data_IF_530998874089
#
_entry.id   IF_530998874089
#
_cell.length_a   1.000
_cell.length_b   1.000
_cell.length_c   1.000
_cell.angle_alpha   90.00
_cell.angle_beta   90.00
_cell.angle_gamma   90.00
#
_symmetry.space_group_name_H-M   'P 1'
#
loop_
_entity.id
_entity.type
_entity.pdbx_description
1 polymer ?
#
# COMPACT_ATOMS: atom_id res chain seq x y z
N UNK A 1 -58.32 34.24 -21.06
CA UNK A 1 -59.67 34.93 -20.98
C UNK A 1 -59.92 35.24 -22.65
N UNK A 2 -61.46 34.72 -22.56
CA UNK A 2 -62.02 34.57 -23.70
C UNK A 2 -62.15 33.53 -25.19
N UNK A 3 -63.33 33.13 -25.28
CA UNK A 3 -64.56 32.67 -24.99
C UNK A 3 -65.49 31.65 -26.15
N UNK A 4 -66.47 30.99 -25.64
CA UNK A 4 -67.81 30.39 -26.11
C UNK A 4 -67.37 29.58 -27.87
N UNK A 5 -68.47 28.44 -27.31
CA UNK A 5 -69.87 28.78 -28.02
C UNK A 5 -69.90 26.89 -28.05
N UNK A 6 -71.15 26.22 -27.73
CA UNK A 6 -72.59 26.56 -27.42
C UNK A 6 -73.02 25.94 -28.87
N UNK A 7 -73.64 24.31 -28.86
CA UNK A 7 -74.77 23.98 -30.07
C UNK A 7 -74.60 22.24 -29.94
N UNK A 8 -75.76 21.96 -29.45
CA UNK A 8 -77.02 21.90 -29.14
C UNK A 8 -78.24 21.14 -30.20
N UNK A 9 -78.88 20.43 -29.98
CA UNK A 9 -80.01 19.31 -30.11
C UNK A 9 -79.86 18.63 -31.86
N UNK A 10 -80.13 17.48 -31.73
CA UNK A 10 -81.39 16.68 -32.17
C UNK A 10 -81.39 15.72 -32.62
N UNK A 11 -82.23 14.06 -32.09
CA UNK A 11 -83.19 13.29 -32.59
C UNK A 11 -83.45 12.50 -31.61
N UNK A 12 -84.62 12.93 -31.50
CA UNK A 12 -86.38 12.12 -31.08
C UNK A 12 -87.01 11.90 -32.24
N UNK A 13 -87.14 10.12 -32.37
CA UNK A 13 -88.24 9.77 -33.16
C UNK A 13 -88.26 8.80 -32.06
N UNK A 14 -89.75 8.89 -31.62
CA UNK A 14 -91.14 8.19 -31.20
C UNK A 14 -91.87 7.64 -32.25
N UNK A 15 -91.81 6.03 -32.33
CA UNK A 15 -93.43 5.69 -32.82
C UNK A 15 -93.55 4.79 -31.63
N UNK A 16 -95.36 5.08 -31.25
CA UNK A 16 -96.21 4.49 -30.63
C UNK A 16 -97.23 3.74 -31.47
N UNK A 17 -97.66 2.44 -31.15
CA UNK A 17 -98.52 2.01 -31.46
C UNK A 17 -99.14 0.53 -30.73
N UNK A 18 -99.29 0.33 -29.59
CA UNK A 18 -100.99 0.39 -29.13
C UNK A 18 -101.12 -1.11 -28.80
N UNK A 19 -101.95 -1.49 -27.98
CA UNK A 19 -102.37 -3.09 -27.16
C UNK A 19 -103.31 -3.85 -27.54
N UNK A 20 -102.93 -4.96 -27.84
CA UNK A 20 -104.03 -5.66 -27.70
C UNK A 20 -103.68 -6.79 -26.70
N UNK A 21 -104.58 -7.30 -25.88
CA UNK A 21 -104.86 -8.40 -24.82
C UNK A 21 -105.13 -10.04 -25.28
N UNK A 22 -104.53 -10.69 -24.17
CA UNK A 22 -104.83 -12.25 -24.40
C UNK A 22 -103.92 -13.03 -24.78
N UNK A 23 -103.34 -13.62 -23.64
CA UNK A 23 -102.89 -15.17 -23.95
C UNK A 23 -102.15 -15.49 -22.79
N UNK A 24 -102.88 -16.17 -21.82
CA UNK A 24 -101.78 -16.91 -21.02
C UNK A 24 -101.22 -18.09 -20.83
N UNK A 25 -99.93 -18.44 -19.94
CA UNK A 25 -99.57 -19.68 -19.53
C UNK A 25 -97.93 -19.90 -20.53
N UNK A 26 -96.57 -19.60 -19.40
CA UNK A 26 -96.19 -21.00 -18.54
C UNK A 26 -94.93 -20.74 -19.41
N UNK A 27 -93.76 -20.13 -19.24
CA UNK A 27 -92.33 -20.91 -19.03
C UNK A 27 -90.93 -19.91 -18.40
N UNK A 28 -91.18 -19.84 -17.00
CA UNK A 28 -89.71 -19.45 -16.43
C UNK A 28 -88.32 -20.13 -17.08
N UNK A 29 -88.23 -18.91 -17.92
CA UNK A 29 -86.69 -19.27 -18.32
C UNK A 29 -85.55 -19.19 -17.38
N UNK A 30 -85.01 -20.28 -17.37
CA UNK A 30 -84.06 -20.70 -16.32
C UNK A 30 -82.90 -20.16 -16.83
N UNK A 31 -82.50 -18.86 -16.80
CA UNK A 31 -81.42 -18.43 -17.11
C UNK A 31 -80.05 -18.87 -16.54
N UNK A 32 -79.65 -19.53 -16.94
CA UNK A 32 -78.26 -20.25 -16.24
C UNK A 32 -77.56 -19.25 -16.19
N UNK A 33 -76.92 -18.80 -14.80
CA UNK A 33 -76.08 -18.07 -14.35
C UNK A 33 -74.71 -18.64 -15.14
N UNK A 34 -74.08 -18.33 -16.16
CA UNK A 34 -73.18 -18.08 -16.59
C UNK A 34 -71.84 -18.04 -15.68
N UNK A 35 -70.99 -18.67 -14.98
CA UNK A 35 -70.01 -18.62 -14.07
C UNK A 35 -69.24 -17.16 -14.16
N UNK A 36 -69.59 -15.93 -13.39
CA UNK A 36 -68.77 -14.74 -13.20
C UNK A 36 -66.96 -15.25 -13.32
N UNK A 37 -66.75 -14.91 -14.71
CA UNK A 37 -65.05 -14.92 -14.88
C UNK A 37 -64.23 -13.60 -14.25
N UNK A 38 -65.02 -12.51 -14.08
CA UNK A 38 -64.58 -11.30 -13.52
C UNK A 38 -63.85 -11.33 -11.82
N UNK A 39 -64.53 -11.90 -10.95
CA UNK A 39 -64.13 -12.58 -9.59
C UNK A 39 -62.75 -13.26 -9.22
N UNK A 40 -62.19 -14.19 -10.44
CA UNK A 40 -61.15 -15.03 -10.09
C UNK A 40 -60.14 -14.01 -10.49
N UNK A 41 -60.14 -13.12 -11.96
CA UNK A 41 -59.04 -12.40 -11.85
C UNK A 41 -58.88 -11.28 -11.32
N UNK A 42 -59.61 -10.95 -10.42
CA UNK A 42 -59.34 -9.76 -9.58
C UNK A 42 -58.87 -10.42 -7.81
N UNK A 43 -59.17 -11.91 -7.75
CA UNK A 43 -58.46 -12.14 -6.84
C UNK A 43 -57.00 -12.62 -7.28
N UNK A 44 -56.74 -12.87 -8.44
CA UNK A 44 -55.61 -13.43 -8.71
C UNK A 44 -54.98 -12.20 -9.00
N UNK A 45 -55.24 -11.18 -9.43
CA UNK A 45 -54.32 -9.61 -9.23
C UNK A 45 -54.00 -9.52 -8.02
N UNK A 46 -54.80 -9.51 -7.11
CA UNK A 46 -54.63 -9.43 -5.56
C UNK A 46 -53.58 -9.89 -4.86
N UNK A 47 -54.01 -11.38 -5.33
CA UNK A 47 -52.58 -12.22 -4.66
C UNK A 47 -50.87 -11.87 -5.20
N UNK A 48 -51.27 -11.72 -6.74
CA UNK A 48 -50.04 -10.90 -7.12
C UNK A 48 -49.36 -9.48 -6.25
N UNK A 49 -50.20 -8.81 -6.30
CA UNK A 49 -50.25 -7.57 -5.48
C UNK A 49 -49.45 -8.39 -4.06
N UNK A 50 -50.22 -8.65 -2.85
CA UNK A 50 -49.43 -9.26 -2.29
C UNK A 50 -48.42 -9.79 -2.24
N UNK A 51 -48.10 -11.30 -3.26
CA UNK A 51 -47.30 -11.92 -3.44
C UNK A 51 -45.33 -10.20 -3.38
N UNK A 52 -45.78 -9.56 -4.32
CA UNK A 52 -45.02 -8.52 -4.46
C UNK A 52 -44.56 -7.60 -3.35
N UNK A 53 -45.55 -6.98 -2.72
CA UNK A 53 -45.53 -6.46 -1.16
C UNK A 53 -45.18 -7.01 -0.10
N UNK A 54 -44.85 -8.70 -0.17
CA UNK A 54 -44.12 -9.80 0.70
C UNK A 54 -42.66 -9.64 0.39
N UNK A 55 -42.37 -9.41 -1.17
CA UNK A 55 -41.03 -9.54 -1.41
C UNK A 55 -40.43 -8.03 -1.54
N UNK A 56 -41.18 -7.10 -1.81
CA UNK A 56 -40.28 -5.88 -1.50
C UNK A 56 -40.02 -5.63 -0.40
N UNK A 57 -41.02 -6.08 0.82
CA UNK A 57 -40.68 -6.31 2.47
C UNK A 57 -39.32 -7.00 2.91
N UNK A 58 -39.28 -8.04 2.60
CA UNK A 58 -37.98 -8.72 2.31
C UNK A 58 -36.73 -8.26 2.12
N UNK A 59 -37.14 -7.31 0.55
CA UNK A 59 -35.81 -6.39 0.15
C UNK A 59 -35.47 -5.57 1.16
N UNK A 60 -36.74 -4.69 1.61
CA UNK A 60 -36.36 -3.59 2.72
C UNK A 60 -35.88 -4.31 3.91
N UNK A 61 -35.86 -5.28 4.53
CA UNK A 61 -35.05 -6.20 5.14
C UNK A 61 -33.97 -6.46 5.28
N UNK A 62 -33.11 -6.75 4.33
CA UNK A 62 -32.12 -7.19 3.63
C UNK A 62 -31.24 -5.85 3.35
N UNK A 63 -31.90 -4.91 2.55
CA UNK A 63 -31.31 -3.45 2.56
C UNK A 63 -30.81 -2.94 3.55
N UNK A 64 -31.77 -3.26 4.85
CA UNK A 64 -31.76 -2.90 6.42
C UNK A 64 -30.59 -3.39 6.96
N UNK A 65 -30.27 -4.44 6.75
CA UNK A 65 -29.00 -5.33 7.21
C UNK A 65 -27.95 -4.68 6.67
N UNK A 66 -28.00 -5.02 5.35
CA UNK A 66 -26.45 -4.58 4.43
C UNK A 66 -26.36 -3.17 5.18
N UNK A 67 -26.85 -2.51 5.04
CA UNK A 67 -26.99 -0.41 5.60
C UNK A 67 -26.30 -0.62 7.28
N UNK A 68 -26.67 -1.50 7.94
CA UNK A 68 -26.34 -1.48 9.26
C UNK A 68 -24.61 -2.05 9.54
N UNK A 69 -24.32 -3.13 8.55
CA UNK A 69 -23.04 -3.97 8.34
C UNK A 69 -22.16 -2.72 7.72
N UNK A 70 -22.60 -1.93 6.78
CA UNK A 70 -21.80 -0.97 6.20
C UNK A 70 -21.30 0.11 6.56
N UNK A 71 -22.01 0.47 7.78
CA UNK A 71 -22.18 1.31 8.83
C UNK A 71 -21.31 0.90 9.98
N UNK A 72 -20.88 -0.39 10.15
CA UNK A 72 -19.98 -0.64 11.14
C UNK A 72 -19.13 -1.22 10.69
N UNK A 73 -18.71 -1.28 9.56
CA UNK A 73 -17.42 -1.04 8.81
C UNK A 73 -16.44 0.01 8.46
N UNK A 74 -18.07 1.32 8.48
CA UNK A 74 -17.20 2.34 7.95
C UNK A 74 -16.59 2.93 9.62
N UNK A 75 -17.54 2.57 10.79
CA UNK A 75 -16.49 2.68 12.16
C UNK A 75 -15.36 2.30 12.06
N UNK A 76 -15.52 0.90 11.70
CA UNK A 76 -13.83 0.32 11.83
C UNK A 76 -12.57 0.33 10.82
N UNK A 77 -12.85 1.16 9.83
CA UNK A 77 -12.06 1.86 8.82
C UNK A 77 -11.71 2.98 9.55
N UNK A 78 -12.66 3.29 9.69
CA UNK A 78 -12.44 5.12 10.64
C UNK A 78 -11.52 5.14 11.61
N UNK A 79 -11.73 3.85 12.64
CA UNK A 79 -10.25 3.51 13.88
C UNK A 79 -9.13 3.27 12.84
N UNK A 80 -8.97 2.31 12.15
CA UNK A 80 -7.73 2.07 11.52
C UNK A 80 -6.98 3.14 10.87
N UNK A 81 -8.21 4.04 10.31
CA UNK A 81 -7.17 5.11 9.72
C UNK A 81 -6.41 5.98 10.47
N UNK A 82 -7.82 6.08 11.87
CA UNK A 82 -6.55 6.68 12.70
C UNK A 82 -5.41 6.26 13.44
N UNK A 83 -5.29 4.89 13.64
CA UNK A 83 -4.33 4.22 14.11
C UNK A 83 -3.37 4.36 12.91
N UNK A 84 -3.29 3.87 11.66
CA UNK A 84 -2.52 4.44 11.12
C UNK A 84 -1.57 5.67 10.76
N UNK A 85 -2.45 6.59 11.10
CA UNK A 85 -1.82 7.96 11.05
C UNK A 85 -0.90 7.99 12.53
N UNK A 86 -1.27 7.62 13.53
CA UNK A 86 0.12 7.96 14.77
C UNK A 86 0.63 7.11 14.75
N UNK A 87 0.34 5.51 13.77
CA UNK A 87 1.49 4.55 13.65
C UNK A 87 2.63 5.57 12.50
N UNK A 88 2.33 5.77 11.50
CA UNK A 88 2.78 6.53 10.50
C UNK A 88 4.03 7.50 11.60
N UNK A 89 3.14 8.90 12.21
CA UNK A 89 3.95 9.73 12.66
C UNK A 89 4.84 9.28 13.80
N UNK A 90 4.94 8.00 14.32
CA UNK A 90 6.03 7.60 15.36
C UNK A 90 7.04 7.25 14.44
N UNK A 91 6.51 6.50 13.28
CA UNK A 91 8.08 6.14 12.17
C UNK A 91 8.80 7.12 12.20
N UNK A 92 7.78 8.84 11.63
CA UNK A 92 8.41 9.75 10.87
C UNK A 92 9.33 10.18 12.00
N UNK A 93 9.35 10.02 13.26
CA UNK A 93 9.48 10.51 14.50
C UNK A 93 11.25 9.60 14.11
N UNK A 94 11.09 8.41 14.89
CA UNK A 94 11.85 7.52 14.36
C UNK A 94 13.41 7.61 13.54
N UNK A 95 12.74 7.58 12.12
CA UNK A 95 13.43 7.77 11.66
C UNK A 95 14.53 9.31 11.16
N UNK A 96 13.78 10.31 11.97
CA UNK A 96 14.37 11.50 11.86
C UNK A 96 15.43 11.34 13.53
N UNK A 97 15.19 10.92 14.30
CA UNK A 97 16.31 10.51 14.95
C UNK A 97 17.55 9.07 14.78
N UNK A 98 16.82 8.15 14.23
CA UNK A 98 17.89 7.53 13.46
C UNK A 98 18.65 8.41 12.47
N UNK A 99 18.56 9.50 11.66
CA UNK A 99 19.30 10.43 10.58
C UNK A 99 20.39 10.94 11.72
N UNK A 100 19.93 11.84 12.75
CA UNK A 100 21.01 12.53 13.32
C UNK A 100 21.87 11.26 14.02
N UNK A 101 21.51 10.43 14.78
CA UNK A 101 22.00 9.72 14.81
C UNK A 101 23.47 8.97 14.51
N UNK A 102 23.12 8.65 13.19
CA UNK A 102 23.84 8.36 12.09
C UNK A 102 24.78 9.40 11.60
N UNK A 103 24.54 10.76 10.99
CA UNK A 103 25.34 11.72 11.27
C UNK A 103 26.43 12.34 12.41
N UNK A 104 25.70 12.05 13.65
CA UNK A 104 26.57 11.76 14.63
C UNK A 104 27.56 11.11 14.59
N UNK A 105 27.15 9.51 13.98
CA UNK A 105 28.12 8.50 13.82
C UNK A 105 29.34 8.83 12.92
N UNK A 106 28.85 9.27 11.98
CA UNK A 106 29.72 9.95 11.04
C UNK A 106 31.04 10.90 11.27
N UNK A 107 30.14 11.22 12.18
CA UNK A 107 31.30 12.85 12.13
C UNK A 107 32.30 12.03 13.32
N UNK A 108 31.98 11.38 14.22
CA UNK A 108 32.70 10.54 15.07
C UNK A 108 34.11 9.81 14.25
N UNK A 109 33.32 9.26 13.38
CA UNK A 109 34.42 8.57 12.44
C UNK A 109 34.92 9.25 11.81
N UNK A 110 34.90 10.10 11.23
CA UNK A 110 35.73 10.90 10.53
C UNK A 110 37.10 11.69 11.95
N UNK A 111 36.54 11.84 12.84
CA UNK A 111 37.75 12.71 13.71
C UNK A 111 38.07 11.45 13.92
N UNK A 112 37.97 9.87 14.71
CA UNK A 112 38.78 9.05 14.79
C UNK A 112 39.77 8.66 13.52
N UNK A 113 39.65 8.72 12.42
CA UNK A 113 40.04 8.48 11.02
C UNK A 113 41.39 9.99 11.38
N UNK A 114 40.99 10.65 11.73
CA UNK A 114 41.93 12.16 11.93
C UNK A 114 43.15 11.66 12.67
N UNK A 115 42.45 11.35 13.85
CA UNK A 115 43.10 10.80 15.07
C UNK A 115 44.12 10.06 14.89
N UNK A 116 43.50 8.98 13.47
CA UNK A 116 44.55 7.92 13.45
C UNK A 116 45.62 8.10 12.85
N UNK A 117 45.45 8.62 11.52
CA UNK A 117 46.15 9.69 10.64
C UNK A 117 47.11 10.66 11.84
N UNK A 118 47.09 11.52 12.43
CA UNK A 118 47.78 12.06 12.94
C UNK A 118 48.95 11.43 14.41
N UNK A 119 47.95 9.99 14.60
CA UNK A 119 49.13 8.91 15.08
C UNK A 119 49.80 8.61 14.99
N UNK A 120 49.88 7.81 13.38
CA UNK A 120 50.54 7.25 12.43
C UNK A 120 51.70 8.65 11.74
N UNK A 121 51.28 9.64 11.75
CA UNK A 121 51.96 10.38 11.30
C UNK A 121 53.15 10.71 12.24
N UNK A 122 52.97 10.66 13.55
CA UNK A 122 54.15 11.12 15.05
C UNK A 122 54.47 10.19 15.11
N UNK A 123 54.09 8.61 15.05
CA UNK A 123 54.56 7.50 14.86
C UNK A 123 56.13 7.04 14.13
N UNK A 124 55.48 7.55 13.04
CA UNK A 124 56.54 7.68 11.70
C UNK A 124 57.34 8.67 11.72
N UNK A 125 57.37 9.89 12.72
CA UNK A 125 57.72 10.88 12.37
C UNK A 125 59.57 11.09 12.14
N UNK A 126 59.75 9.88 12.58
CA UNK A 126 61.59 9.58 13.01
C UNK A 126 62.08 8.35 12.09
N UNK A 127 60.70 7.59 11.28
CA UNK A 127 61.27 6.40 10.64
C UNK A 127 61.33 7.06 9.00
N UNK A 128 62.27 6.61 8.40
CA UNK A 128 63.27 6.78 7.17
C UNK A 128 62.54 5.43 6.07
N UNK A 129 62.18 5.65 5.46
CA UNK A 129 62.22 4.06 4.18
C UNK A 129 63.55 4.12 3.29
N UNK A 130 64.56 2.72 3.29
CA UNK A 130 65.67 2.97 2.20
C UNK A 130 65.09 1.94 1.42
N UNK A 131 65.51 2.68 0.20
CA UNK A 131 65.21 1.75 -0.64
C UNK A 131 66.25 1.30 -1.76
N UNK A 132 66.60 0.21 -2.48
CA UNK A 132 68.00 0.21 -3.05
C UNK A 132 69.14 -0.83 -2.19
N UNK A 133 68.61 -1.42 -1.57
CA UNK A 133 69.43 -2.53 -0.44
C UNK A 133 69.26 -3.52 -1.33
N UNK A 134 70.45 -4.18 -1.65
CA UNK A 134 70.59 -5.02 -2.05
C UNK A 134 70.46 -6.52 -0.87
N UNK A 135 69.36 -6.99 0.02
CA UNK A 135 69.49 -7.05 1.44
C UNK A 135 69.03 -9.19 0.98
N UNK A 136 69.70 -10.32 1.56
CA UNK A 136 69.65 -11.33 1.03
C UNK A 136 68.24 -11.69 1.88
N UNK A 137 67.38 -12.68 1.31
CA UNK A 137 66.35 -13.08 2.34
C UNK A 137 65.50 -13.10 3.41
N UNK A 138 67.16 -13.94 4.05
CA UNK A 138 67.06 -14.11 5.29
C UNK A 138 68.30 -13.77 6.22
N UNK A 139 68.30 -11.89 6.28
CA UNK A 139 69.54 -11.08 6.75
C UNK A 139 68.93 -11.16 8.49
N UNK A 140 69.70 -11.48 9.00
CA UNK A 140 69.08 -11.30 10.32
C UNK A 140 68.82 -9.86 10.84
N UNK A 141 68.27 -9.21 11.87
CA UNK A 141 68.24 -7.68 12.37
C UNK A 141 69.23 -6.79 12.79
N UNK A 142 70.01 -7.50 13.35
CA UNK A 142 71.70 -6.56 13.37
C UNK A 142 72.18 -6.48 12.37
N UNK A 143 72.10 -7.39 11.28
CA UNK A 143 73.31 -7.24 9.97
C UNK A 143 72.56 -6.31 9.22
N UNK A 144 71.16 -6.30 9.06
CA UNK A 144 70.34 -5.14 8.52
C UNK A 144 70.85 -3.70 8.79
N UNK A 145 70.79 -3.45 10.26
CA UNK A 145 70.99 -2.35 11.39
C UNK A 145 72.76 -1.76 10.28
N UNK A 146 73.70 -2.84 10.36
CA UNK A 146 74.93 -2.61 10.18
C UNK A 146 75.16 -2.28 8.55
N UNK A 147 74.38 -2.90 7.75
CA UNK A 147 74.45 -2.93 6.26
C UNK A 147 73.56 -1.47 5.90
N UNK A 148 72.48 -0.75 6.70
CA UNK A 148 72.14 0.61 6.91
C UNK A 148 73.11 1.63 6.92
N UNK A 149 73.56 1.46 7.83
CA UNK A 149 75.24 2.19 8.83
C UNK A 149 75.39 2.15 7.21
N UNK A 150 76.41 1.16 7.05
CA UNK A 150 77.55 1.50 5.82
C UNK A 150 76.80 2.32 4.49
N UNK A 151 75.56 1.87 4.07
CA UNK A 151 75.13 2.55 2.87
C UNK A 151 74.81 3.88 3.24
N UNK A 152 74.33 4.15 4.37
CA UNK A 152 74.00 5.20 4.76
C UNK A 152 75.60 6.38 4.70
N UNK A 153 76.55 5.77 5.19
CA UNK A 153 77.62 6.52 5.28
C UNK A 153 78.77 6.31 4.03
N UNK A 154 78.63 5.69 3.02
CA UNK A 154 79.40 5.20 1.81
C UNK A 154 78.32 6.22 0.84
N UNK A 155 76.80 5.75 0.04
CA UNK A 155 76.55 6.35 -0.48
C UNK A 155 75.48 7.74 -0.44
N UNK A 156 75.25 8.11 0.85
CA UNK A 156 74.74 9.47 1.44
C UNK A 156 75.30 10.56 2.06
N UNK A 157 76.64 9.92 2.46
CA UNK A 157 77.52 11.10 3.42
C UNK A 157 76.89 11.17 4.45
N UNK A 158 75.75 9.98 5.15
CA UNK A 158 75.27 10.70 6.31
C UNK A 158 75.32 9.75 7.49
N UNK A 159 75.73 10.36 8.65
CA UNK A 159 75.63 9.45 9.84
C UNK A 159 74.99 9.66 10.85
N UNK A 160 73.87 8.71 11.03
CA UNK A 160 72.89 8.53 11.81
C UNK A 160 72.75 7.19 12.55
N UNK A 161 72.44 7.34 13.77
CA UNK A 161 72.03 6.57 14.86
C UNK A 161 70.37 5.94 14.41
N UNK A 162 70.66 4.56 14.18
CA UNK A 162 69.28 4.09 13.67
C UNK A 162 68.99 3.09 14.95
N UNK A 163 67.96 3.56 15.69
CA UNK A 163 67.67 2.34 16.37
C UNK A 163 66.92 1.25 16.45
N UNK A 164 66.03 1.11 15.24
CA UNK A 164 65.87 -0.61 14.79
C UNK A 164 65.77 -0.19 13.10
N UNK A 165 65.82 -1.58 13.04
CA UNK A 165 65.86 -1.53 11.66
C UNK A 165 65.12 -2.42 11.18
N UNK A 166 64.24 -2.56 9.75
CA UNK A 166 63.24 -3.93 9.36
C UNK A 166 63.18 -3.88 8.14
N UNK A 167 63.27 -4.74 7.38
CA UNK A 167 62.68 -5.00 5.86
C UNK A 167 61.11 -5.00 5.69
N UNK A 168 60.70 -4.18 5.06
CA UNK A 168 59.10 -3.98 4.84
C UNK A 168 59.26 -5.01 3.38
N UNK A 169 57.84 -5.51 3.54
CA UNK A 169 57.77 -6.07 1.98
C UNK A 169 56.83 -7.43 1.94
N UNK A 170 56.67 -8.30 1.22
CA UNK A 170 56.53 -10.03 1.77
C UNK A 170 57.31 -10.57 0.13
N UNK A 171 58.19 -11.59 0.64
CA UNK A 171 58.86 -12.11 -0.57
C UNK A 171 57.90 -13.38 -1.07
N UNK A 172 57.21 -13.28 -2.28
CA UNK A 172 55.98 -13.23 -2.91
C UNK A 172 55.96 -14.89 -2.98
N UNK A 173 55.37 -15.95 -2.48
CA UNK A 173 54.95 -16.92 -2.70
C UNK A 173 54.01 -16.92 -2.07
N UNK A 174 52.48 -17.03 -2.18
CA UNK A 174 51.72 -18.07 -2.72
C UNK A 174 51.02 -17.93 -4.00
N UNK A 175 51.24 -19.10 -4.42
CA UNK A 175 50.70 -20.09 -5.88
C UNK A 175 49.05 -20.36 -5.16
N UNK A 176 48.13 -19.72 -4.93
CA UNK A 176 46.86 -20.04 -4.94
C UNK A 176 47.13 -21.24 -5.91
N UNK A 177 46.65 -22.81 -5.13
CA UNK A 177 46.03 -23.60 -6.38
C UNK A 177 44.59 -23.40 -6.40
N UNK A 178 43.92 -23.08 -7.91
CA UNK A 178 42.72 -22.95 -7.55
C UNK A 178 42.04 -24.24 -7.86
N UNK A 179 41.26 -25.15 -7.20
CA UNK A 179 41.01 -26.65 -7.24
C UNK A 179 39.25 -26.57 -8.42
#
# INVERSE_FOLDING_TARGET
>A
MYSEESTDENNKRRRVYEEDEDTPFGGSRKTQRTPTKTNKNREDKMDKLMNMMIELNAEIKNMNTEMKEMRKDQKEYREEIKILKEQNEILKEKYKETEKENEQIKKELHNIKKNIEWMEKEKNEKNVVVTGLSLIEKTEPYKLKEEMDKFLAQQLQVQAEIETARKIGIDMYYKIKEN
#
